data_IF_355679240022
#
_entry.id   IF_355679240022
#
_cell.length_a   1.000
_cell.length_b   1.000
_cell.length_c   1.000
_cell.angle_alpha   90.00
_cell.angle_beta   90.00
_cell.angle_gamma   90.00
#
_symmetry.space_group_name_H-M   'P 1'
#
loop_
_entity.id
_entity.type
_entity.pdbx_description
1 polymer ?
#
# COMPACT_ATOMS: atom_id res chain seq x y z
N UNK A 1 17.78 -3.41 57.28
CA UNK A 1 19.27 -2.55 57.99
C UNK A 1 19.79 -2.09 56.32
N UNK A 2 18.72 -0.47 56.20
CA UNK A 2 19.91 0.39 57.08
C UNK A 2 21.04 0.80 55.44
N UNK A 3 21.12 1.93 55.18
CA UNK A 3 21.08 3.53 55.03
C UNK A 3 21.67 3.72 53.96
N UNK A 4 21.09 5.30 53.97
CA UNK A 4 21.07 6.53 53.77
C UNK A 4 22.45 7.22 52.77
N UNK A 5 22.59 7.72 51.95
CA UNK A 5 22.83 9.07 52.18
C UNK A 5 22.82 9.98 50.99
N UNK A 6 22.06 10.98 51.26
CA UNK A 6 22.34 12.65 50.61
C UNK A 6 22.81 13.17 50.73
N UNK A 7 23.61 13.77 49.44
CA UNK A 7 24.08 14.93 49.17
C UNK A 7 23.53 15.99 48.40
N UNK A 8 23.31 16.95 48.86
CA UNK A 8 22.54 18.35 48.11
C UNK A 8 24.29 19.48 48.03
N UNK A 9 24.05 19.96 46.56
CA UNK A 9 24.11 21.66 47.05
C UNK A 9 23.65 22.28 45.73
N UNK A 10 23.18 23.00 45.24
CA UNK A 10 22.87 24.55 45.48
C UNK A 10 23.29 25.51 44.78
N UNK A 11 22.59 26.46 44.13
CA UNK A 11 22.69 27.41 43.59
C UNK A 11 23.30 27.82 42.40
N UNK A 12 23.12 29.26 41.47
CA UNK A 12 22.06 30.35 41.56
C UNK A 12 21.97 31.04 40.31
N UNK A 13 21.15 31.67 39.79
CA UNK A 13 20.21 32.58 39.32
C UNK A 13 20.93 34.13 39.74
N UNK A 14 21.20 35.28 38.91
CA UNK A 14 20.17 35.45 38.01
C UNK A 14 20.43 36.58 36.97
N UNK A 15 19.45 37.21 36.63
CA UNK A 15 19.28 38.46 35.94
C UNK A 15 19.66 39.10 34.21
N UNK A 16 19.00 39.58 33.59
CA UNK A 16 17.85 40.58 33.65
C UNK A 16 17.91 41.72 32.22
N UNK A 17 16.83 41.77 31.54
CA UNK A 17 16.76 42.56 30.91
C UNK A 17 17.17 42.99 29.69
N UNK A 18 16.69 43.50 28.32
CA UNK A 18 15.73 44.74 27.88
C UNK A 18 15.07 44.52 26.71
N UNK A 19 13.47 44.01 26.51
CA UNK A 19 12.34 44.98 26.07
C UNK A 19 13.21 46.35 25.05
N UNK A 20 12.45 46.09 23.67
CA UNK A 20 11.72 47.41 23.37
C UNK A 20 11.43 46.75 21.76
N UNK A 21 9.73 46.76 21.44
CA UNK A 21 8.90 47.77 21.24
C UNK A 21 9.28 48.47 19.64
N UNK A 22 7.69 48.66 18.76
CA UNK A 22 7.43 49.33 17.45
C UNK A 22 7.58 48.50 16.61
N UNK A 23 6.70 48.12 16.11
CA UNK A 23 5.37 48.39 15.72
C UNK A 23 4.89 48.56 14.42
N UNK A 24 3.86 47.82 14.02
CA UNK A 24 2.77 48.16 12.54
C UNK A 24 2.85 48.38 11.40
N UNK A 25 2.26 47.40 10.58
CA UNK A 25 1.19 47.63 10.26
C UNK A 25 1.35 46.93 8.31
N UNK A 26 0.43 46.16 7.68
CA UNK A 26 -0.63 46.23 7.64
C UNK A 26 -1.32 45.23 6.60
N UNK A 27 -2.11 44.51 6.92
CA UNK A 27 -2.92 44.00 5.98
C UNK A 27 -3.14 44.04 4.65
N UNK A 28 -2.76 43.44 3.51
CA UNK A 28 -3.90 43.23 2.12
C UNK A 28 -4.10 41.94 2.19
N UNK A 29 -5.50 41.51 2.19
CA UNK A 29 -6.35 40.18 1.30
C UNK A 29 -5.97 40.24 -0.32
N UNK A 30 -5.38 39.72 -0.40
CA UNK A 30 -6.05 39.17 -1.94
C UNK A 30 -6.26 37.63 -2.51
N UNK A 31 -7.59 36.98 -2.73
CA UNK A 31 -7.57 36.00 -3.03
C UNK A 31 -7.41 35.43 -4.85
N UNK A 32 -6.94 34.27 -4.81
CA UNK A 32 -7.38 33.78 -6.24
C UNK A 32 -6.69 32.89 -7.41
N UNK A 33 -7.19 31.71 -7.02
CA UNK A 33 -6.42 30.28 -8.15
C UNK A 33 -5.31 30.09 -8.67
N UNK A 34 -5.28 29.02 -7.96
CA UNK A 34 -5.08 27.58 -9.15
C UNK A 34 -4.19 27.97 -10.01
N UNK A 35 -3.54 27.27 -9.78
CA UNK A 35 -2.36 26.39 -11.47
C UNK A 35 -1.04 25.85 -10.85
N UNK A 36 -0.72 24.70 -10.22
CA UNK A 36 0.65 24.19 -10.46
C UNK A 36 1.10 24.36 -12.55
N UNK A 37 2.52 25.08 -12.04
CA UNK A 37 2.79 24.18 -13.73
C UNK A 37 4.18 23.64 -13.05
N UNK A 38 4.47 22.43 -13.84
CA UNK A 38 5.52 21.73 -14.42
C UNK A 38 7.16 21.92 -14.09
N UNK A 39 7.85 21.86 -13.34
CA UNK A 39 9.21 22.14 -13.20
C UNK A 39 9.78 21.19 -14.47
N UNK A 40 9.85 21.81 -15.39
CA UNK A 40 11.08 21.32 -15.92
C UNK A 40 12.44 21.74 -15.47
N UNK A 41 13.67 20.85 -15.82
CA UNK A 41 14.74 21.23 -15.31
C UNK A 41 15.57 22.66 -16.29
N UNK A 42 15.43 23.58 -15.13
CA UNK A 42 16.32 25.40 -15.48
C UNK A 42 18.06 24.98 -15.14
N UNK A 43 18.43 23.97 -15.43
CA UNK A 43 19.75 23.42 -14.43
C UNK A 43 21.27 23.55 -15.46
N UNK A 44 20.91 24.06 -16.72
CA UNK A 44 22.09 23.49 -17.42
C UNK A 44 22.35 25.22 -18.78
N UNK A 45 21.60 26.69 -18.07
CA UNK A 45 22.58 27.34 -18.94
C UNK A 45 22.89 28.48 -18.37
N UNK A 46 23.19 28.48 -16.65
CA UNK A 46 24.34 29.60 -16.11
C UNK A 46 25.62 29.44 -15.71
N UNK A 47 26.24 28.24 -16.30
CA UNK A 47 27.54 28.15 -16.28
C UNK A 47 28.72 28.84 -17.43
N UNK A 48 28.34 29.81 -18.10
CA UNK A 48 29.28 30.63 -19.07
C UNK A 48 28.78 31.72 -19.30
N UNK A 49 28.74 32.56 -17.98
CA UNK A 49 28.88 33.98 -18.42
C UNK A 49 29.68 34.37 -17.12
N UNK A 50 30.99 34.46 -16.55
CA UNK A 50 31.61 34.81 -15.70
C UNK A 50 32.87 34.33 -16.05
N UNK A 51 33.75 34.94 -16.66
CA UNK A 51 35.03 35.12 -17.25
C UNK A 51 35.50 36.05 -18.22
N UNK A 52 35.62 37.29 -18.32
CA UNK A 52 36.24 38.21 -18.97
C UNK A 52 35.16 39.59 -18.64
N UNK A 53 35.89 40.04 -17.50
CA UNK A 53 36.16 41.74 -17.63
C UNK A 53 37.12 41.67 -16.45
N UNK A 54 38.63 41.84 -17.32
CA UNK A 54 40.00 42.86 -16.86
C UNK A 54 40.76 42.99 -17.94
N UNK A 55 40.36 43.69 -18.99
CA UNK A 55 41.84 44.69 -19.37
C UNK A 55 41.27 45.69 -20.27
N UNK A 56 41.44 46.87 -19.99
CA UNK A 56 41.38 47.80 -20.77
C UNK A 56 42.65 47.78 -21.22
N UNK A 57 43.09 48.22 -22.61
CA UNK A 57 43.70 49.06 -23.27
C UNK A 57 43.82 49.57 -24.99
N UNK A 58 43.34 50.73 -25.25
CA UNK A 58 43.30 51.27 -26.58
C UNK A 58 44.23 50.93 -27.52
N UNK A 59 43.53 50.45 -29.05
CA UNK A 59 43.98 50.65 -30.00
C UNK A 59 42.75 50.87 -31.48
N UNK A 60 42.87 52.22 -31.48
CA UNK A 60 42.09 52.55 -32.78
C UNK A 60 42.13 51.94 -34.07
N UNK A 61 41.30 51.19 -34.25
CA UNK A 61 41.33 50.23 -36.16
C UNK A 61 39.97 50.00 -36.54
N UNK A 62 39.39 51.02 -37.02
CA UNK A 62 38.00 50.87 -38.34
C UNK A 62 38.37 49.55 -38.63
N UNK A 63 37.28 48.27 -38.59
CA UNK A 63 36.80 47.34 -38.95
C UNK A 63 34.94 47.42 -39.84
N UNK A 64 34.88 47.19 -40.56
CA UNK A 64 33.37 47.31 -41.86
C UNK A 64 32.52 46.47 -40.51
N UNK A 65 31.43 46.77 -40.42
CA UNK A 65 30.14 45.94 -39.36
C UNK A 65 29.51 45.17 -40.76
N UNK A 66 30.38 44.06 -40.38
CA UNK A 66 29.71 42.78 -40.71
C UNK A 66 28.18 42.63 -40.83
N UNK A 67 27.45 42.53 -41.41
CA UNK A 67 25.76 42.51 -41.27
C UNK A 67 25.52 41.16 -41.11
N UNK A 68 24.75 41.30 -39.92
CA UNK A 68 24.05 39.74 -39.65
C UNK A 68 23.55 38.90 -40.51
N UNK A 69 24.18 37.66 -40.87
CA UNK A 69 23.95 36.58 -41.62
C UNK A 69 22.41 36.15 -41.55
N UNK A 70 21.38 36.36 -42.75
CA UNK A 70 20.27 36.56 -42.52
C UNK A 70 20.09 34.64 -42.30
N UNK A 71 18.91 34.54 -41.19
CA UNK A 71 18.48 33.61 -40.76
C UNK A 71 17.73 32.56 -41.64
N UNK A 72 18.28 31.44 -42.54
CA UNK A 72 17.66 30.79 -43.38
C UNK A 72 16.35 30.37 -42.81
N UNK A 73 15.16 31.24 -43.37
CA UNK A 73 13.84 30.78 -43.27
C UNK A 73 13.47 28.89 -43.28
N UNK A 74 13.25 28.49 -42.50
CA UNK A 74 13.05 26.76 -42.63
C UNK A 74 12.03 26.62 -43.73
N UNK A 75 12.34 25.78 -44.58
CA UNK A 75 11.91 25.74 -45.74
C UNK A 75 10.47 24.88 -45.57
N UNK A 76 8.82 25.67 -46.32
CA UNK A 76 7.72 25.20 -46.46
C UNK A 76 7.75 23.84 -45.84
N UNK A 77 8.03 22.91 -46.63
CA UNK A 77 8.10 21.29 -46.71
C UNK A 77 8.29 21.10 -44.94
N UNK A 78 9.70 21.76 -44.58
CA UNK A 78 9.70 21.21 -43.20
C UNK A 78 9.09 21.64 -42.09
N UNK A 79 8.10 22.83 -42.29
CA UNK A 79 7.56 23.21 -41.59
C UNK A 79 6.41 22.46 -41.51
N UNK A 80 5.77 21.98 -42.71
CA UNK A 80 4.60 21.37 -42.86
C UNK A 80 4.82 19.76 -42.44
N UNK A 81 5.97 18.89 -42.22
CA UNK A 81 6.74 18.19 -41.86
C UNK A 81 6.20 18.04 -40.15
N UNK A 82 6.84 19.26 -39.76
CA UNK A 82 6.99 19.45 -38.27
C UNK A 82 5.67 19.37 -37.82
N UNK A 83 4.40 20.05 -38.59
CA UNK A 83 3.19 20.51 -37.85
C UNK A 83 2.40 18.95 -38.39
N UNK A 84 2.77 18.18 -39.23
CA UNK A 84 2.72 16.65 -39.26
C UNK A 84 2.81 15.75 -38.23
N UNK A 85 4.24 15.73 -37.74
CA UNK A 85 4.44 15.38 -36.73
C UNK A 85 3.95 15.67 -35.23
N UNK A 86 4.15 16.94 -34.83
CA UNK A 86 3.14 17.21 -33.46
C UNK A 86 1.74 17.41 -33.99
N UNK A 87 1.03 17.00 -34.97
CA UNK A 87 -0.31 16.43 -34.80
C UNK A 87 -0.26 15.15 -34.86
N UNK A 88 0.40 13.98 -35.24
CA UNK A 88 0.75 12.72 -34.88
C UNK A 88 0.52 12.34 -33.08
N UNK A 89 1.85 13.50 -32.78
CA UNK A 89 2.23 12.87 -31.18
C UNK A 89 0.75 13.70 -30.82
N UNK A 90 0.43 14.61 -30.86
CA UNK A 90 -1.11 15.35 -29.96
C UNK A 90 -2.42 13.60 -29.93
N UNK A 91 -2.74 13.52 -31.40
CA UNK A 91 -3.47 12.47 -32.30
C UNK A 91 -3.06 11.25 -31.04
N UNK A 92 -1.79 10.66 -30.82
CA UNK A 92 -0.91 9.84 -30.27
C UNK A 92 -1.67 9.84 -28.82
N UNK A 93 -1.27 11.09 -28.28
CA UNK A 93 -1.37 11.15 -26.82
C UNK A 93 -2.51 11.19 -26.31
N UNK A 94 -3.43 11.81 -27.18
CA UNK A 94 -4.95 11.76 -26.96
C UNK A 94 -5.53 10.57 -27.10
N UNK A 95 -5.50 9.35 -27.84
CA UNK A 95 -5.70 8.02 -28.16
C UNK A 95 -5.13 7.06 -27.32
N UNK A 96 -3.83 7.45 -26.41
CA UNK A 96 -2.99 6.99 -25.45
C UNK A 96 -4.00 7.46 -24.21
N UNK A 97 -4.42 8.36 -23.63
CA UNK A 97 -5.37 8.91 -22.71
C UNK A 97 -6.76 8.68 -23.12
N UNK A 98 -7.36 8.20 -24.22
CA UNK A 98 -8.79 7.56 -23.73
C UNK A 98 -8.50 6.28 -24.14
N UNK A 99 -7.87 5.26 -24.48
CA UNK A 99 -7.22 3.98 -24.15
C UNK A 99 -6.54 3.41 -23.11
N UNK A 100 -6.07 4.55 -22.07
CA UNK A 100 -5.03 4.17 -21.27
C UNK A 100 -5.50 3.11 -20.57
N UNK A 101 -6.77 2.96 -19.98
CA UNK A 101 -7.53 1.29 -18.98
C UNK A 101 -7.01 0.35 -19.81
N UNK A 102 -7.13 0.46 -21.74
CA UNK A 102 -6.84 -0.99 -22.57
C UNK A 102 -5.69 -1.10 -22.83
N UNK A 103 -4.41 -0.55 -22.59
CA UNK A 103 -3.03 -0.54 -22.86
C UNK A 103 -2.29 -1.26 -21.34
N UNK A 104 -2.31 -2.08 -21.77
CA UNK A 104 -0.99 -2.91 -20.51
C UNK A 104 0.20 -2.61 -20.91
N UNK A 105 0.69 -1.51 -20.43
CA UNK A 105 2.09 -1.48 -20.59
C UNK A 105 2.83 -2.41 -19.30
N UNK A 106 2.11 -3.34 -18.46
CA UNK A 106 3.01 -4.49 -18.01
C UNK A 106 4.01 -5.14 -18.79
N UNK A 107 3.59 -5.60 -19.60
CA UNK A 107 4.49 -6.19 -20.18
C UNK A 107 6.01 -5.23 -20.76
N UNK A 108 6.07 -4.17 -20.80
CA UNK A 108 6.80 -3.05 -20.82
C UNK A 108 7.86 -3.01 -19.26
N UNK A 109 6.73 -2.96 -18.60
CA UNK A 109 7.56 -2.89 -17.03
C UNK A 109 7.88 -4.03 -16.54
N UNK A 110 7.13 -5.35 -16.79
CA UNK A 110 8.54 -6.58 -17.11
C UNK A 110 9.77 -7.02 -17.47
N UNK A 111 9.57 -6.60 -18.68
CA UNK A 111 10.53 -6.90 -19.12
C UNK A 111 11.95 -5.80 -18.62
N UNK A 112 11.76 -4.61 -18.31
CA UNK A 112 12.51 -3.74 -17.64
C UNK A 112 13.26 -4.45 -16.54
N UNK A 113 12.62 -5.03 -15.72
CA UNK A 113 12.53 -5.37 -13.69
C UNK A 113 12.86 -6.40 -14.21
N UNK A 114 12.72 -7.26 -15.26
CA UNK A 114 13.13 -9.06 -15.32
C UNK A 114 14.18 -9.55 -16.20
N UNK A 115 15.29 -9.05 -17.32
CA UNK A 115 15.94 -8.87 -18.49
C UNK A 115 16.50 -8.94 -17.94
N UNK A 116 17.43 -9.20 -16.86
CA UNK A 116 18.78 -9.69 -16.12
C UNK A 116 18.41 -11.12 -15.25
N UNK A 117 16.88 -11.62 -14.95
CA UNK A 117 16.66 -12.88 -14.36
C UNK A 117 16.68 -13.76 -15.78
N UNK A 118 17.54 -14.98 -15.57
CA UNK A 118 17.63 -15.98 -15.77
C UNK A 118 15.90 -16.94 -15.85
N UNK A 119 15.27 -17.20 -17.17
CA UNK A 119 14.05 -17.88 -17.07
C UNK A 119 14.26 -19.10 -17.90
N UNK A 120 13.75 -20.36 -17.64
CA UNK A 120 13.04 -21.01 -18.64
C UNK A 120 11.99 -20.77 -19.93
N UNK A 121 11.85 -21.49 -20.82
CA UNK A 121 10.52 -21.24 -21.88
C UNK A 121 9.61 -21.11 -21.26
N UNK A 122 9.40 -21.67 -19.89
CA UNK A 122 7.64 -21.48 -19.69
C UNK A 122 7.54 -20.30 -18.72
N UNK A 123 8.84 -19.01 -18.89
CA UNK A 123 9.04 -18.16 -18.10
C UNK A 123 9.05 -18.22 -16.54
N UNK A 124 9.52 -19.02 -16.02
CA UNK A 124 9.51 -19.55 -14.67
C UNK A 124 11.28 -19.75 -14.00
N UNK A 125 11.65 -18.30 -13.44
CA UNK A 125 12.88 -18.37 -12.85
C UNK A 125 13.21 -19.37 -11.80
N UNK A 126 14.57 -19.90 -11.52
CA UNK A 126 15.26 -21.44 -10.98
C UNK A 126 14.44 -20.86 -9.69
N UNK A 127 14.27 -21.79 -8.80
CA UNK A 127 13.56 -22.20 -7.68
C UNK A 127 14.93 -21.76 -6.68
N UNK A 128 14.42 -20.88 -5.39
CA UNK A 128 15.11 -21.13 -4.38
C UNK A 128 14.60 -21.78 -2.89
N UNK A 129 15.52 -21.72 -2.26
CA UNK A 129 14.93 -22.39 -1.05
C UNK A 129 14.81 -20.91 -0.03
N UNK A 130 13.88 -21.41 0.54
CA UNK A 130 13.50 -19.96 1.98
C UNK A 130 13.82 -21.39 3.04
N UNK A 131 14.38 -20.79 4.59
CA UNK A 131 14.08 -21.45 5.80
C UNK A 131 12.35 -20.86 6.95
N UNK A 132 11.32 -21.84 7.00
CA UNK A 132 10.43 -21.71 7.32
C UNK A 132 9.69 -22.80 8.18
N UNK A 133 9.05 -22.43 8.40
CA UNK A 133 7.98 -23.57 9.31
C UNK A 133 6.64 -24.05 8.75
N UNK A 134 5.97 -25.16 9.61
CA UNK A 134 4.61 -24.85 9.08
C UNK A 134 3.92 -23.96 9.22
N UNK A 135 3.90 -23.06 9.74
CA UNK A 135 3.15 -21.60 9.97
C UNK A 135 3.31 -20.25 9.56
N UNK A 136 4.02 -20.63 8.23
CA UNK A 136 4.68 -19.25 7.76
C UNK A 136 3.34 -18.69 7.20
N UNK A 137 3.90 -17.26 7.05
CA UNK A 137 2.77 -15.79 6.55
C UNK A 137 3.61 -15.63 5.38
N UNK A 138 3.37 -15.14 4.22
CA UNK A 138 3.91 -14.67 3.34
C UNK A 138 3.24 -13.65 2.51
N UNK A 139 4.10 -12.55 1.91
CA UNK A 139 3.54 -11.49 1.50
C UNK A 139 4.89 -11.30 0.40
N UNK A 140 4.18 -10.13 -0.11
CA UNK A 140 5.10 -9.54 -1.36
C UNK A 140 5.29 -7.68 -1.30
N UNK A 141 7.09 -7.66 -1.27
CA UNK A 141 7.29 -6.11 -0.58
C UNK A 141 8.34 -6.06 -1.96
N UNK A 142 7.84 -4.72 -2.47
CA UNK A 142 8.79 -3.78 -4.05
C UNK A 142 9.09 -5.30 -4.62
N UNK A 143 8.62 -6.27 -4.92
CA UNK A 143 9.15 -7.71 -5.83
C UNK A 143 9.64 -8.78 -5.19
N UNK A 144 10.02 -8.63 -3.34
CA UNK A 144 11.15 -9.01 -3.04
C UNK A 144 9.87 -10.25 -2.04
N UNK A 145 10.09 -10.84 -1.78
CA UNK A 145 9.29 -12.75 -0.83
C UNK A 145 9.59 -12.03 0.54
N UNK A 146 8.34 -11.65 1.49
CA UNK A 146 8.69 -11.96 2.86
C UNK A 146 8.09 -13.04 3.33
N UNK A 147 9.27 -13.81 4.03
CA UNK A 147 8.84 -15.08 4.94
C UNK A 147 9.18 -15.18 6.59
N UNK A 148 7.82 -15.03 7.17
CA UNK A 148 7.68 -14.87 8.71
C UNK A 148 7.03 -15.86 8.87
N UNK A 149 7.91 -16.47 9.95
CA UNK A 149 7.28 -17.97 10.93
C UNK A 149 7.08 -17.33 12.57
N UNK A 150 6.80 -18.04 12.63
CA UNK A 150 7.22 -18.47 14.55
C UNK A 150 8.47 -17.98 15.30
N UNK A 151 9.12 -18.17 13.95
CA UNK A 151 11.15 -18.31 14.92
C UNK A 151 11.47 -16.99 14.18
N UNK A 152 11.56 -16.37 12.79
CA UNK A 152 11.86 -15.68 11.57
C UNK A 152 11.51 -15.06 10.97
N UNK A 153 11.82 -13.64 10.44
CA UNK A 153 11.41 -13.04 9.47
C UNK A 153 12.65 -12.86 8.48
N UNK A 154 12.24 -13.23 7.59
CA UNK A 154 13.36 -13.07 6.41
C UNK A 154 13.02 -12.27 4.92
N UNK A 155 13.80 -11.90 4.29
CA UNK A 155 13.50 -10.84 3.24
C UNK A 155 14.63 -11.60 1.92
N UNK A 156 13.73 -12.31 0.89
CA UNK A 156 14.26 -12.31 0.29
C UNK A 156 14.17 -11.68 -1.56
N UNK A 157 15.34 -11.60 -2.07
CA UNK A 157 14.98 -11.20 -3.47
C UNK A 157 14.18 -12.37 -4.10
N UNK A 158 13.63 -12.22 -5.71
CA UNK A 158 13.33 -12.69 -6.64
C UNK A 158 14.03 -13.88 -7.27
N UNK A 159 15.85 -13.79 -6.66
CA UNK A 159 16.61 -15.06 -6.73
C UNK A 159 17.22 -16.05 -5.79
N UNK A 160 16.26 -15.38 -4.79
CA UNK A 160 16.77 -16.48 -3.23
C UNK A 160 17.69 -15.78 -2.63
N UNK A 161 18.37 -14.13 -2.63
CA UNK A 161 19.07 -12.91 -1.91
C UNK A 161 18.73 -12.77 -1.02
N UNK A 162 19.16 -13.00 0.41
CA UNK A 162 18.56 -12.53 1.43
C UNK A 162 19.29 -11.63 1.96
N UNK A 163 18.00 -10.56 2.41
CA UNK A 163 18.20 -9.21 2.85
C UNK A 163 18.39 -9.08 4.16
N UNK A 164 17.38 -9.31 4.81
CA UNK A 164 16.71 -9.94 6.35
C UNK A 164 16.86 -11.16 6.28
N UNK A 165 17.53 -11.08 8.05
CA UNK A 165 17.48 -12.16 8.44
C UNK A 165 17.66 -12.63 9.73
N UNK A 166 16.04 -12.38 10.53
CA UNK A 166 15.89 -11.47 11.87
C UNK A 166 15.27 -13.34 12.38
N UNK A 167 15.93 -13.31 13.79
CA UNK A 167 15.20 -14.09 15.34
C UNK A 167 14.70 -13.49 15.43
N UNK A 168 13.07 -14.08 15.66
CA UNK A 168 11.98 -13.78 16.62
C UNK A 168 11.06 -14.59 17.45
N UNK A 169 10.00 -14.44 18.13
CA UNK A 169 9.81 -15.11 19.07
C UNK A 169 7.76 -15.18 18.99
N UNK A 170 7.33 -14.99 17.97
CA UNK A 170 5.91 -15.04 17.66
C UNK A 170 5.58 -16.51 17.57
N UNK A 171 3.82 -16.37 18.58
CA UNK A 171 3.30 -17.19 18.39
C UNK A 171 2.02 -17.30 17.27
N UNK A 172 1.76 -16.04 16.72
CA UNK A 172 0.72 -16.08 15.39
C UNK A 172 0.83 -14.88 14.81
N UNK A 173 2.71 -15.12 13.78
CA UNK A 173 2.62 -14.37 12.89
C UNK A 173 1.36 -13.96 11.74
N UNK A 174 1.44 -12.61 11.47
CA UNK A 174 0.57 -12.19 10.14
C UNK A 174 1.15 -10.76 9.64
N UNK A 175 0.92 -10.44 8.69
CA UNK A 175 1.71 -10.05 7.67
C UNK A 175 0.64 -8.78 7.11
N UNK A 176 0.58 -7.62 7.00
CA UNK A 176 0.19 -6.78 6.09
C UNK A 176 1.08 -6.07 5.44
N UNK A 177 1.00 -5.48 4.21
CA UNK A 177 1.31 -4.67 3.30
C UNK A 177 0.52 -3.79 2.67
N UNK A 178 1.35 -2.53 2.17
CA UNK A 178 1.43 -1.35 1.62
C UNK A 178 2.13 -0.44 1.34
N UNK A 179 2.49 -0.06 -0.18
CA UNK A 179 3.61 1.42 -0.73
C UNK A 179 4.93 0.73 0.04
N UNK A 180 5.20 -0.38 -0.62
CA UNK A 180 6.57 -1.02 -0.66
C UNK A 180 6.98 -1.49 1.30
N UNK A 181 5.96 -0.99 2.23
CA UNK A 181 6.12 -1.34 3.76
C UNK A 181 5.10 -3.26 3.91
N UNK A 182 6.03 -3.45 4.54
CA UNK A 182 5.70 -4.40 5.03
C UNK A 182 5.34 -4.63 7.01
N UNK A 183 4.12 -4.37 7.62
CA UNK A 183 4.27 -4.61 8.64
C UNK A 183 3.72 -5.83 9.48
N UNK A 184 5.06 -6.89 10.07
CA UNK A 184 4.94 -8.18 11.17
C UNK A 184 4.55 -7.95 11.97
N UNK A 185 3.26 -8.33 12.25
CA UNK A 185 3.26 -8.57 14.31
C UNK A 185 2.38 -9.92 14.51
N UNK A 186 2.79 -10.13 15.66
CA UNK A 186 2.57 -11.36 16.80
C UNK A 186 0.70 -11.46 17.14
N UNK A 187 -0.15 -11.63 16.38
CA UNK A 187 -1.49 -11.77 16.88
C UNK A 187 -1.64 -12.15 18.18
N UNK A 188 -2.05 -11.51 19.25
CA UNK A 188 -2.58 -12.07 20.23
C UNK A 188 -1.24 -11.87 21.38
N UNK A 189 0.21 -11.77 20.75
CA UNK A 189 1.38 -11.60 20.95
C UNK A 189 1.60 -9.82 21.16
N UNK A 190 3.10 -9.41 21.34
CA UNK A 190 3.18 -7.89 21.65
C UNK A 190 4.16 -7.47 20.90
N UNK A 191 4.98 -8.42 19.99
CA UNK A 191 5.87 -8.02 19.04
C UNK A 191 5.29 -7.55 17.88
N UNK A 192 5.74 -6.13 17.56
CA UNK A 192 5.57 -6.07 15.64
C UNK A 192 6.64 -5.15 15.75
N UNK A 193 7.29 -5.34 14.04
CA UNK A 193 8.01 -5.02 13.26
C UNK A 193 7.62 -4.59 12.12
N UNK A 194 8.68 -3.02 11.63
CA UNK A 194 8.25 -2.66 10.05
C UNK A 194 9.22 -3.12 9.65
N UNK A 195 9.22 -3.40 7.80
CA UNK A 195 10.31 -2.91 7.33
C UNK A 195 9.95 -2.64 5.74
N UNK A 196 10.86 -1.99 5.10
CA UNK A 196 10.93 -0.96 4.21
C UNK A 196 11.93 -0.73 3.48
N UNK A 197 12.24 -0.39 1.83
CA UNK A 197 13.67 -0.62 1.72
C UNK A 197 14.60 -1.62 1.96
N UNK A 198 14.17 -2.87 1.91
CA UNK A 198 14.94 -4.24 2.42
C UNK A 198 15.41 -4.63 3.67
N UNK A 199 15.37 -3.80 5.18
CA UNK A 199 15.37 -3.22 5.80
C UNK A 199 14.30 -3.17 7.18
N UNK A 200 14.65 -3.74 8.39
CA UNK A 200 14.05 -3.08 9.48
C UNK A 200 14.24 -1.83 9.77
N UNK A 201 12.60 -1.14 9.95
CA UNK A 201 13.38 0.61 9.59
C UNK A 201 11.85 0.67 11.13
N UNK A 202 11.26 0.18 11.73
CA UNK A 202 10.73 0.24 12.98
C UNK A 202 10.59 -1.25 13.73
N UNK A 203 10.06 -0.89 14.95
CA UNK A 203 9.78 -2.56 16.10
C UNK A 203 9.05 -1.56 16.95
N UNK A 204 8.35 -2.31 18.26
CA UNK A 204 7.48 -2.19 19.06
C UNK A 204 7.67 -3.31 19.10
N UNK A 205 7.44 -3.16 20.95
CA UNK A 205 6.77 -4.31 22.05
C UNK A 205 6.16 -3.30 22.62
N UNK A 206 4.96 -4.29 22.82
CA UNK A 206 3.73 -3.84 23.46
C UNK A 206 4.13 -4.35 24.86
N UNK A 207 3.53 -3.37 26.19
CA UNK A 207 3.98 -3.91 27.53
C UNK A 207 2.83 -4.86 28.21
N UNK A 208 3.12 -5.40 28.87
CA UNK A 208 2.52 -6.68 29.69
C UNK A 208 0.92 -5.88 29.76
N UNK A 209 -0.15 -6.95 29.57
CA UNK A 209 -1.58 -6.98 29.17
C UNK A 209 -2.28 -6.37 27.91
N UNK A 210 -1.29 -5.64 27.01
CA UNK A 210 -1.62 -4.99 26.02
C UNK A 210 -1.02 -5.76 24.63
N UNK A 211 -1.74 -7.02 24.15
CA UNK A 211 -1.45 -8.08 23.54
C UNK A 211 -2.15 -7.37 21.57
N UNK A 212 -1.27 -7.35 21.39
CA UNK A 212 -1.73 -6.99 20.23
C UNK A 212 -2.89 -7.78 19.31
N UNK A 213 -4.42 -6.98 18.90
CA UNK A 213 -4.98 -7.61 18.22
C UNK A 213 -5.08 -7.61 16.79
N UNK A 214 -4.57 -6.70 16.27
CA UNK A 214 -4.67 -6.43 14.54
C UNK A 214 -3.32 -4.83 14.59
N UNK A 215 -3.16 -5.19 13.68
CA UNK A 215 -2.15 -4.06 12.67
C UNK A 215 -1.93 -3.74 11.27
N UNK A 216 -2.23 -2.68 10.62
CA UNK A 216 -2.54 -2.48 9.64
C UNK A 216 -1.57 -1.39 9.04
N UNK A 217 -1.15 -1.62 7.84
CA UNK A 217 -0.19 0.07 7.03
C UNK A 217 -0.87 0.43 5.96
N UNK A 218 -0.62 1.79 5.73
CA UNK A 218 -1.35 2.35 4.50
C UNK A 218 -0.29 2.70 3.60
N UNK A 219 -0.84 3.29 2.34
CA UNK A 219 0.25 3.05 0.96
C UNK A 219 1.15 4.52 1.68
N UNK A 220 1.03 4.74 2.85
CA UNK A 220 2.19 6.18 3.03
C UNK A 220 2.84 5.67 4.21
N UNK A 221 2.93 4.54 4.61
CA UNK A 221 3.74 3.96 5.72
C UNK A 221 3.21 4.34 6.97
N UNK A 222 2.09 4.92 6.92
CA UNK A 222 1.15 5.05 8.35
C UNK A 222 0.68 4.04 8.85
N UNK A 223 0.51 3.79 10.46
CA UNK A 223 -0.03 2.56 11.24
C UNK A 223 -0.92 2.59 11.59
N UNK A 224 -1.75 1.57 11.80
CA UNK A 224 -3.05 1.64 12.94
C UNK A 224 -2.69 0.02 13.90
N UNK A 225 -2.60 0.65 14.87
CA UNK A 225 -2.15 -0.65 15.57
C UNK A 225 -3.16 -0.94 16.68
N UNK A 226 -3.77 -2.22 16.82
CA UNK A 226 -5.05 -2.45 17.61
C UNK A 226 -4.20 -3.16 18.35
N UNK A 227 -4.96 -3.09 19.88
CA UNK A 227 -4.49 -3.97 21.25
C UNK A 227 -5.22 -3.87 22.16
N UNK A 228 -5.10 -4.86 23.03
CA UNK A 228 -5.85 -4.79 24.23
C UNK A 228 -5.18 -3.69 25.07
N UNK A 229 -6.43 -3.48 25.80
CA UNK A 229 -6.04 -2.42 27.33
C UNK A 229 -6.82 -2.80 28.70
N UNK A 230 -6.37 -2.81 29.54
CA UNK A 230 -6.87 -2.97 30.92
C UNK A 230 -7.74 -1.82 31.28
N UNK A 231 -9.05 -2.20 31.38
CA UNK A 231 -10.29 -1.05 31.98
C UNK A 231 -10.90 -0.78 30.82
N UNK A 232 -10.41 -1.17 29.14
CA UNK A 232 -11.33 -0.79 28.23
C UNK A 232 -11.52 -1.88 27.23
N UNK A 233 -12.28 -2.06 26.04
CA UNK A 233 -12.80 -3.31 24.96
C UNK A 233 -11.50 -3.17 24.02
N UNK A 234 -10.76 -2.12 24.38
CA UNK A 234 -9.50 -2.32 23.35
C UNK A 234 -8.55 -0.95 23.01
N UNK A 235 -7.83 -1.04 22.44
CA UNK A 235 -7.50 0.42 21.64
C UNK A 235 -6.55 0.52 21.06
N UNK A 236 -6.94 1.71 19.89
CA UNK A 236 -6.06 1.43 18.84
C UNK A 236 -5.58 2.92 18.55
N UNK A 237 -3.79 2.76 18.65
CA UNK A 237 -2.71 3.56 18.02
C UNK A 237 -2.90 4.12 16.73
N UNK A 238 -2.67 5.28 16.19
CA UNK A 238 -2.11 5.49 15.02
C UNK A 238 -0.90 5.77 15.26
N UNK A 239 -0.41 5.73 13.89
CA UNK A 239 1.72 6.14 14.37
C UNK A 239 1.58 6.73 12.85
N UNK A 240 2.39 8.32 12.53
CA UNK A 240 2.65 8.56 11.38
C UNK A 240 3.68 7.55 10.38
N UNK A 241 4.35 8.17 9.74
CA UNK A 241 5.23 7.43 8.62
C UNK A 241 6.73 7.85 9.10
N UNK A 242 7.07 8.69 10.21
CA UNK A 242 8.03 8.54 11.19
C UNK A 242 8.14 7.75 12.29
N UNK A 243 7.22 6.65 12.81
CA UNK A 243 7.08 6.13 13.54
C UNK A 243 6.41 6.43 14.62
N UNK A 244 5.81 7.63 14.59
CA UNK A 244 5.52 8.25 15.97
C UNK A 244 4.50 8.66 16.81
N UNK A 245 3.81 7.80 17.86
CA UNK A 245 2.38 8.04 18.33
C UNK A 245 1.73 9.25 17.60
N UNK A 246 0.77 9.21 16.94
CA UNK A 246 -0.13 10.70 16.62
C UNK A 246 -1.06 10.82 17.57
N UNK A 247 -1.79 9.57 17.54
CA UNK A 247 -3.31 9.69 18.55
C UNK A 247 -3.31 8.10 18.80
N UNK A 248 -3.98 7.89 20.21
CA UNK A 248 -4.91 6.36 20.87
C UNK A 248 -6.38 6.86 20.80
N UNK A 249 -6.65 6.24 20.62
CA UNK A 249 -8.06 6.06 21.03
C UNK A 249 -8.55 4.98 21.98
N UNK A 250 -9.15 4.68 23.01
CA UNK A 250 -9.19 3.62 23.87
C UNK A 250 -10.95 3.50 23.82
N UNK A 251 -11.12 2.05 23.85
CA UNK A 251 -13.19 2.29 23.45
C UNK A 251 -13.01 1.29 25.08
N UNK A 252 -14.95 1.66 25.74
CA UNK A 252 -15.35 1.21 26.79
C UNK A 252 -16.65 0.39 26.35
N UNK A 253 -17.13 1.09 25.29
CA UNK A 253 -18.58 0.87 24.74
C UNK A 253 -18.66 -0.38 23.94
N UNK A 254 -17.84 -0.43 23.25
CA UNK A 254 -17.47 -1.60 22.04
C UNK A 254 -16.36 -2.12 21.90
N UNK A 255 -15.96 -3.27 21.23
CA UNK A 255 -14.73 -4.10 21.13
C UNK A 255 -13.93 -3.82 20.06
N UNK A 256 -13.26 -3.28 19.90
CA UNK A 256 -12.31 -3.04 18.58
C UNK A 256 -11.57 -4.40 18.37
N UNK A 257 -11.70 -4.73 16.67
CA UNK A 257 -11.22 -6.05 16.39
C UNK A 257 -10.30 -5.57 15.09
N UNK A 258 -10.17 -4.22 14.41
CA UNK A 258 -9.51 -4.12 13.82
C UNK A 258 -9.41 -2.73 13.31
N UNK A 259 -8.29 -1.51 12.42
CA UNK A 259 -8.39 -0.36 12.35
C UNK A 259 -7.51 -0.35 11.27
N UNK A 260 -7.91 0.60 10.55
CA UNK A 260 -7.39 1.41 9.08
C UNK A 260 -6.98 2.39 8.57
N UNK A 261 -6.05 3.16 8.33
CA UNK A 261 -5.17 4.19 8.56
C UNK A 261 -6.33 4.65 7.13
N UNK A 262 -6.80 5.91 6.75
CA UNK A 262 -6.99 6.24 5.87
C UNK A 262 -5.89 6.48 4.39
N UNK A 263 -6.07 5.87 2.85
CA UNK A 263 -5.12 6.69 1.94
C UNK A 263 -4.56 8.54 2.10
N UNK A 264 -5.39 9.00 2.45
CA UNK A 264 -5.02 10.68 2.59
C UNK A 264 -4.33 10.84 3.91
N UNK A 265 -4.39 9.85 4.93
CA UNK A 265 -3.77 10.27 6.46
C UNK A 265 -4.61 10.74 7.09
N UNK A 266 -5.53 11.68 6.78
CA UNK A 266 -6.76 12.49 7.69
C UNK A 266 -7.67 11.96 8.74
N UNK A 267 -8.06 10.49 8.39
CA UNK A 267 -8.76 9.71 9.30
C UNK A 267 -8.42 7.86 9.80
N UNK A 268 -9.00 7.12 10.33
CA UNK A 268 -8.69 5.92 10.86
C UNK A 268 -10.01 5.26 10.92
N UNK A 269 -10.53 4.20 10.45
CA UNK A 269 -11.39 3.34 10.50
C UNK A 269 -11.08 2.39 11.48
N UNK A 270 -12.10 2.30 12.31
CA UNK A 270 -12.17 0.91 13.04
C UNK A 270 -13.36 0.34 12.98
N UNK A 271 -13.11 -1.28 12.98
CA UNK A 271 -13.78 -1.88 13.22
C UNK A 271 -14.21 -2.10 14.28
N UNK A 272 -15.47 -2.02 14.66
CA UNK A 272 -16.22 -2.40 16.36
C UNK A 272 -17.04 -3.42 16.17
N UNK A 273 -17.18 -4.26 17.74
CA UNK A 273 -18.02 -5.21 17.64
C UNK A 273 -19.14 -5.19 18.93
N UNK A 274 -20.42 -5.06 18.88
CA UNK A 274 -20.64 -5.48 19.96
C UNK A 274 -21.98 -5.28 20.38
N UNK A 275 -23.10 -4.57 21.04
CA UNK A 275 -24.80 -4.91 21.37
C UNK A 275 -25.07 -3.97 20.83
N UNK A 276 -26.52 -3.68 20.37
CA UNK A 276 -27.65 -3.05 19.77
C UNK A 276 -28.79 -3.06 19.82
N UNK A 277 -29.17 -2.52 20.59
CA UNK A 277 -30.50 -3.29 21.27
C UNK A 277 -30.91 -4.66 21.25
N UNK A 278 -29.44 -5.11 22.19
CA UNK A 278 -29.94 -6.25 22.65
C UNK A 278 -29.05 -7.38 21.38
N UNK A 279 -29.17 -6.94 20.18
CA UNK A 279 -28.35 -7.52 18.96
C UNK A 279 -27.20 -7.62 18.77
N UNK A 280 -26.26 -8.18 18.36
CA UNK A 280 -24.46 -8.11 17.42
C UNK A 280 -24.92 -7.30 16.59
N UNK A 281 -24.00 -6.63 16.60
CA UNK A 281 -23.24 -5.70 15.31
C UNK A 281 -21.81 -5.32 15.52
N UNK A 282 -21.88 -5.47 14.41
CA UNK A 282 -20.15 -4.75 13.23
C UNK A 282 -20.96 -3.91 13.03
N UNK A 283 -19.04 -2.95 13.30
CA UNK A 283 -19.41 -1.37 13.04
C UNK A 283 -17.88 -1.10 12.16
N UNK A 284 -18.24 0.28 11.26
CA UNK A 284 -16.91 0.68 10.64
C UNK A 284 -17.32 1.94 11.50
N UNK A 285 -16.32 2.75 12.57
CA UNK A 285 -16.29 3.55 13.12
C UNK A 285 -15.28 4.49 12.48
N UNK A 286 -15.89 5.77 12.09
CA UNK A 286 -14.65 6.72 11.66
C UNK A 286 -14.14 8.06 12.22
N UNK A 287 -12.72 8.12 12.51
CA UNK A 287 -12.53 8.99 13.30
C UNK A 287 -11.24 9.86 12.90
N UNK A 288 -11.19 11.02 12.64
CA UNK A 288 -10.60 11.86 12.56
C UNK A 288 -9.20 12.11 12.77
N UNK A 289 -8.00 12.47 12.49
CA UNK A 289 -7.08 12.41 13.47
C UNK A 289 -6.32 13.71 13.38
N UNK A 290 -7.15 14.99 13.04
CA UNK A 290 -6.76 16.09 13.85
C UNK A 290 -7.62 16.70 14.89
N UNK A 291 -8.03 15.65 16.01
CA UNK A 291 -9.22 15.53 17.10
C UNK A 291 -8.05 15.93 18.21
N UNK A 292 -8.22 16.16 19.50
CA UNK A 292 -7.54 15.83 20.63
C UNK A 292 -7.74 14.23 20.93
N UNK A 293 -6.88 14.28 21.93
CA UNK A 293 -6.92 12.66 22.98
C UNK A 293 -8.68 12.58 23.49
N UNK A 294 -9.06 14.13 24.16
CA UNK A 294 -10.45 13.65 24.82
C UNK A 294 -11.30 13.44 24.43
N UNK A 295 -11.61 13.62 22.93
CA UNK A 295 -12.49 13.29 22.13
C UNK A 295 -12.70 12.08 21.47
N UNK A 296 -13.61 10.98 22.52
CA UNK A 296 -13.89 9.51 21.87
C UNK A 296 -14.74 9.10 21.51
N UNK A 297 -15.69 9.61 20.88
CA UNK A 297 -16.82 9.75 19.86
C UNK A 297 -16.58 9.73 18.43
N UNK A 298 -16.90 8.92 17.28
CA UNK A 298 -16.47 8.52 15.98
C UNK A 298 -17.12 10.35 15.38
N UNK A 299 -16.56 10.51 14.42
CA UNK A 299 -17.25 11.54 13.81
C UNK A 299 -17.98 10.74 12.86
N UNK A 300 -18.00 9.47 12.44
CA UNK A 300 -19.13 8.83 11.63
C UNK A 300 -19.02 7.20 11.60
N UNK A 301 -20.32 7.02 12.35
CA UNK A 301 -20.41 5.29 12.13
C UNK A 301 -21.77 4.98 10.87
N UNK A 302 -20.94 3.35 11.26
CA UNK A 302 -21.40 2.38 9.37
C UNK A 302 -21.67 1.33 10.12
N UNK A 303 -23.05 0.84 10.55
CA UNK A 303 -23.22 -0.64 10.79
C UNK A 303 -22.61 -1.15 9.80
N UNK A 304 -22.09 -2.41 9.24
CA UNK A 304 -22.35 -3.05 8.67
C UNK A 304 -22.62 -4.84 8.57
N UNK A 305 -23.91 -5.08 9.92
CA UNK A 305 -24.86 -5.98 9.81
C UNK A 305 -24.15 -6.64 11.31
N UNK A 306 -24.92 -7.75 11.81
CA UNK A 306 -24.84 -8.64 12.58
C UNK A 306 -24.32 -9.90 12.29
N UNK A 307 -22.90 -9.87 11.49
CA UNK A 307 -21.83 -10.99 11.35
C UNK A 307 -20.37 -10.33 11.63
N UNK A 308 -19.46 -11.88 11.76
CA UNK A 308 -18.23 -11.55 11.48
C UNK A 308 -17.92 -10.80 10.22
N UNK A 309 -17.25 -9.69 10.89
CA UNK A 309 -16.29 -8.93 9.62
C UNK A 309 -14.77 -9.72 10.18
N UNK A 310 -14.28 -9.85 8.61
CA UNK A 310 -12.98 -10.57 8.93
C UNK A 310 -11.02 -10.16 8.55
N UNK A 311 -11.80 -9.03 7.62
CA UNK A 311 -10.33 -8.48 6.94
C UNK A 311 -11.43 -6.99 6.98
N UNK A 312 -10.52 -5.84 7.09
CA UNK A 312 -10.79 -4.66 6.71
C UNK A 312 -9.60 -4.01 5.94
N UNK A 313 -9.96 -3.31 5.15
CA UNK A 313 -8.93 -2.54 4.14
C UNK A 313 -9.25 -0.94 3.81
N UNK A 314 -8.98 -0.23 3.80
CA UNK A 314 -8.99 1.39 3.29
C UNK A 314 -8.01 1.69 1.86
N UNK A 315 -9.08 1.48 1.04
CA UNK A 315 -8.46 1.41 -0.13
C UNK A 315 -8.75 3.18 -1.07
N UNK A 316 -8.26 3.74 -2.16
CA UNK A 316 -8.71 5.07 -2.67
C UNK A 316 -10.27 4.50 -3.24
N UNK A 317 -10.81 3.33 -3.23
CA UNK A 317 -12.27 3.21 -3.67
C UNK A 317 -13.20 3.21 -2.30
N UNK A 318 -12.37 3.00 -1.24
CA UNK A 318 -13.31 2.95 0.32
C UNK A 318 -13.10 2.14 1.36
N UNK A 319 -13.75 1.74 2.17
CA UNK A 319 -13.54 0.90 3.07
C UNK A 319 -13.91 -0.63 3.15
N UNK A 320 -13.38 -1.59 2.90
CA UNK A 320 -13.66 -2.71 2.39
C UNK A 320 -14.03 -3.73 4.00
N UNK A 321 -15.04 -4.05 4.25
CA UNK A 321 -15.66 -4.63 5.29
C UNK A 321 -15.50 -6.30 4.88
N UNK A 322 -14.69 -6.85 5.19
CA UNK A 322 -15.13 -8.33 4.50
C UNK A 322 -15.55 -9.53 5.76
N UNK A 323 -16.93 -9.71 5.48
CA UNK A 323 -17.78 -10.68 6.74
C UNK A 323 -17.53 -11.80 6.10
N UNK A 324 -18.10 -12.89 7.03
CA UNK A 324 -18.26 -14.50 6.71
C UNK A 324 -19.61 -14.50 5.74
N UNK A 325 -20.38 -13.73 5.97
CA UNK A 325 -21.82 -13.50 5.07
C UNK A 325 -22.12 -12.86 4.11
N UNK A 326 -21.31 -11.95 3.83
CA UNK A 326 -21.18 -10.50 2.87
C UNK A 326 -20.06 -9.69 2.59
N UNK A 327 -19.74 -9.18 1.98
CA UNK A 327 -18.80 -7.87 1.25
C UNK A 327 -19.59 -6.58 1.86
N UNK A 328 -18.94 -5.60 2.44
CA UNK A 328 -19.71 -4.04 2.31
C UNK A 328 -18.14 -3.15 2.36
N UNK A 329 -19.21 -1.96 1.40
CA UNK A 329 -17.65 -1.20 1.11
C UNK A 329 -18.51 -0.03 1.61
N UNK A 330 -17.89 1.12 2.74
CA UNK A 330 -18.04 1.93 3.65
C UNK A 330 -17.24 3.45 2.46
N UNK A 331 -17.88 4.13 2.26
CA UNK A 331 -17.24 5.95 1.69
C UNK A 331 -16.61 6.12 2.80
N UNK A 332 -15.85 7.27 2.63
CA UNK A 332 -14.68 7.87 3.69
C UNK A 332 -15.79 9.08 4.43
N UNK A 333 -17.09 8.86 4.07
CA UNK A 333 -17.79 10.08 4.70
C UNK A 333 -18.93 9.46 6.04
N UNK A 334 -18.43 7.85 5.92
CA UNK A 334 -19.42 6.35 6.95
C UNK A 334 -20.56 6.59 6.65
N UNK A 335 -20.66 6.72 5.05
CA UNK A 335 -21.81 5.71 3.89
C UNK A 335 -21.78 4.39 3.66
N UNK A 336 -22.41 3.60 4.21
CA UNK A 336 -22.82 2.28 3.33
C UNK A 336 -22.82 2.49 1.78
N UNK A 337 -21.87 2.85 0.64
CA UNK A 337 -21.77 2.69 -0.66
C UNK A 337 -21.98 1.94 -1.52
N UNK A 338 -21.68 0.14 -0.94
CA UNK A 338 -22.56 -0.96 -1.40
C UNK A 338 -22.44 -2.41 -0.87
N UNK A 339 -22.59 -3.13 -1.19
CA UNK A 339 -22.80 -4.32 -0.79
C UNK A 339 -23.05 -5.27 -1.50
N UNK A 340 -22.40 -6.78 -0.80
CA UNK A 340 -22.90 -8.03 -1.88
C UNK A 340 -22.89 -8.90 -0.82
N UNK A 341 -24.34 -9.73 -0.65
CA UNK A 341 -24.35 -10.44 -0.04
C UNK A 341 -24.10 -12.22 -0.82
N UNK A 342 -23.48 -12.88 0.13
CA UNK A 342 -22.74 -14.35 -0.49
C UNK A 342 -23.91 -15.13 -0.83
N UNK A 343 -25.38 -14.80 -0.34
CA UNK A 343 -26.90 -15.68 -0.76
C UNK A 343 -26.89 -17.08 -0.35
N UNK A 344 -26.24 -17.37 1.34
CA UNK A 344 -26.14 -18.76 1.82
C UNK A 344 -24.71 -19.58 1.19
N UNK A 345 -24.36 -18.85 0.38
CA UNK A 345 -22.70 -19.45 -0.12
C UNK A 345 -21.61 -19.47 0.80
N UNK A 346 -21.12 -20.26 1.11
CA UNK A 346 -19.94 -20.37 2.27
C UNK A 346 -18.36 -19.55 1.20
N UNK A 347 -18.02 -18.34 1.98
CA UNK A 347 -16.41 -17.91 1.85
C UNK A 347 -15.63 -19.30 1.48
N UNK A 348 -14.63 -19.15 0.80
CA UNK A 348 -13.44 -20.17 0.48
C UNK A 348 -11.98 -19.78 0.64
N UNK A 349 -12.08 -18.78 0.02
CA UNK A 349 -10.90 -18.07 -0.15
C UNK A 349 -11.00 -16.45 -0.94
N UNK A 350 -10.32 -15.49 -0.17
CA UNK A 350 -10.69 -13.97 -0.61
C UNK A 350 -8.96 -13.22 -0.80
N UNK A 351 -9.18 -12.25 -1.52
CA UNK A 351 -7.91 -10.68 -1.71
C UNK A 351 -8.95 -9.56 -1.80
N UNK A 352 -8.21 -8.95 -0.87
CA UNK A 352 -8.82 -7.51 -1.63
C UNK A 352 -7.76 -6.43 -1.62
N UNK A 353 -6.70 -7.21 -2.28
CA UNK A 353 -5.52 -6.15 -3.01
C UNK A 353 -5.53 -5.97 -4.45
N UNK A 354 -6.73 -6.14 -5.43
CA UNK A 354 -6.89 -5.88 -6.06
C UNK A 354 -7.24 -4.47 -6.44
N UNK A 355 -7.17 -3.70 -7.62
CA UNK A 355 -7.74 -2.44 -7.86
C UNK A 355 -8.88 -2.23 -8.14
N UNK A 356 -9.31 -1.36 -6.85
CA UNK A 356 -10.61 -1.12 -6.69
C UNK A 356 -11.58 -2.38 -6.84
N UNK A 357 -11.02 -3.78 -6.68
CA UNK A 357 -12.34 -5.07 -6.38
C UNK A 357 -11.78 -5.77 -5.42
N UNK A 358 -12.89 -6.76 -5.26
CA UNK A 358 -12.43 -7.84 -4.09
C UNK A 358 -12.62 -8.80 -5.02
N UNK A 359 -11.90 -10.28 -5.05
CA UNK A 359 -11.54 -11.59 -5.11
C UNK A 359 -12.63 -12.48 -4.19
N UNK A 360 -13.28 -13.28 -4.61
CA UNK A 360 -14.13 -13.83 -3.60
C UNK A 360 -14.34 -15.28 -4.30
N UNK A 361 -13.72 -16.13 -3.39
CA UNK A 361 -14.01 -17.72 -3.90
C UNK A 361 -15.03 -17.95 -2.99
N UNK A 362 -16.16 -18.41 -3.82
CA UNK A 362 -17.83 -18.66 -2.96
C UNK A 362 -18.09 -20.45 -3.50
N UNK A 363 -18.12 -21.26 -2.64
CA UNK A 363 -18.74 -22.44 -2.45
C UNK A 363 -19.88 -23.09 -1.83
N UNK A 364 -20.77 -23.15 -2.57
CA UNK A 364 -22.25 -24.06 -2.00
C UNK A 364 -22.15 -24.38 -0.75
N UNK A 365 -20.98 -25.56 -0.63
CA UNK A 365 -20.94 -25.75 0.33
C UNK A 365 -19.27 -25.61 1.39
N UNK A 366 -19.31 -25.96 2.50
CA UNK A 366 -18.17 -25.64 3.51
C UNK A 366 -17.17 -26.67 2.53
N UNK A 367 -17.30 -28.11 2.46
CA UNK A 367 -16.92 -28.64 1.99
C UNK A 367 -16.95 -29.17 0.92
N UNK A 368 -15.86 -29.70 -0.19
CA UNK A 368 -15.51 -29.77 -1.42
C UNK A 368 -15.05 -28.70 -2.31
N UNK A 369 -15.15 -29.26 -3.81
CA UNK A 369 -13.84 -28.30 -4.70
C UNK A 369 -14.56 -27.66 -5.75
N UNK A 370 -16.07 -27.78 -6.00
CA UNK A 370 -17.02 -26.83 -6.35
C UNK A 370 -16.86 -25.76 -5.93
N UNK A 371 -16.71 -24.41 -6.44
CA UNK A 371 -16.80 -23.27 -6.15
C UNK A 371 -17.11 -22.61 -7.15
N UNK A 372 -17.73 -21.01 -6.96
CA UNK A 372 -17.08 -19.81 -8.14
C UNK A 372 -16.11 -18.75 -7.87
N UNK A 373 -15.09 -18.55 -8.72
CA UNK A 373 -14.53 -17.45 -8.31
C UNK A 373 -15.17 -15.71 -8.95
N UNK A 374 -15.45 -14.92 -8.02
CA UNK A 374 -16.16 -13.66 -8.46
C UNK A 374 -15.53 -12.42 -8.13
N UNK A 375 -15.44 -11.56 -8.70
CA UNK A 375 -15.18 -10.15 -8.88
C UNK A 375 -16.11 -9.14 -8.33
N UNK A 376 -16.04 -8.60 -7.31
CA UNK A 376 -17.34 -7.29 -6.81
C UNK A 376 -16.56 -5.98 -7.08
N UNK A 377 -16.91 -4.93 -7.74
CA UNK A 377 -16.31 -3.93 -7.65
C UNK A 377 -16.45 -2.75 -6.57
N UNK A 378 -16.27 -1.49 -6.51
CA UNK A 378 -16.35 -0.93 -5.44
C UNK A 378 -17.74 -0.13 -5.40
N UNK A 379 -18.80 -0.56 -6.13
CA UNK A 379 -20.35 -0.23 -5.94
C UNK A 379 -20.90 -1.38 -5.12
N UNK A 380 -20.15 -2.73 -4.93
CA UNK A 380 -20.77 -3.79 -4.48
C UNK A 380 -21.81 -4.50 -5.15
N UNK A 381 -21.23 -4.28 -7.07
CA UNK A 381 -21.87 -5.15 -8.09
C UNK A 381 -20.79 -6.49 -8.11
N UNK A 382 -21.31 -7.07 -8.77
CA UNK A 382 -20.93 -8.06 -9.30
C UNK A 382 -19.97 -8.19 -10.81
N UNK A 383 -19.04 -7.83 -10.81
CA UNK A 383 -18.09 -7.43 -12.03
C UNK A 383 -18.03 -8.88 -12.75
N UNK A 384 -17.65 -9.95 -12.27
CA UNK A 384 -17.95 -11.13 -13.27
C UNK A 384 -18.03 -12.01 -12.24
N UNK A 385 -18.38 -13.28 -12.59
CA UNK A 385 -18.04 -14.88 -12.31
C UNK A 385 -17.92 -16.01 -12.90
N UNK A 386 -16.83 -16.67 -12.14
CA UNK A 386 -16.56 -17.81 -13.23
C UNK A 386 -16.59 -18.96 -12.15
N UNK A 387 -17.35 -20.21 -12.72
CA UNK A 387 -17.36 -21.68 -12.45
C UNK A 387 -15.91 -22.40 -11.98
N UNK A 388 -15.88 -22.90 -11.15
CA UNK A 388 -14.45 -23.31 -10.62
C UNK A 388 -15.25 -24.87 -10.06
N UNK A 389 -14.70 -25.74 -10.97
CA UNK A 389 -14.78 -27.46 -10.56
C UNK A 389 -13.73 -27.98 -9.48
N UNK A 390 -12.41 -27.51 -9.91
CA UNK A 390 -11.50 -27.69 -9.45
C UNK A 390 -11.27 -27.47 -8.21
N UNK A 391 -10.02 -28.13 -7.43
CA UNK A 391 -9.76 -27.98 -5.82
C UNK A 391 -8.69 -26.34 -6.07
N UNK A 392 -9.32 -24.96 -5.51
CA UNK A 392 -8.31 -24.01 -5.96
C UNK A 392 -7.55 -24.42 -4.35
N UNK A 393 -6.42 -24.25 -4.34
CA UNK A 393 -5.11 -24.20 -3.54
C UNK A 393 -5.32 -22.77 -2.93
N UNK A 394 -5.43 -21.47 -3.66
CA UNK A 394 -4.57 -20.34 -3.26
C UNK A 394 -5.25 -19.59 -4.51
N UNK A 395 -5.85 -18.75 -3.99
CA UNK A 395 -5.98 -17.29 -5.09
C UNK A 395 -5.32 -15.99 -4.00
N UNK A 396 -4.79 -14.86 -5.08
CA UNK A 396 -4.22 -13.46 -4.82
C UNK A 396 -4.30 -12.66 -6.16
N UNK A 397 -5.26 -11.26 -5.37
CA UNK A 397 -4.98 -10.61 -6.66
C UNK A 397 -3.97 -9.55 -6.15
N UNK A 398 -3.54 -8.82 -7.63
CA UNK A 398 -2.75 -7.95 -6.93
C UNK A 398 -2.67 -7.15 -8.37
N UNK A 399 -3.08 -5.37 -8.38
CA UNK A 399 -3.64 -4.75 -9.27
C UNK A 399 -4.82 -4.94 -10.28
N UNK A 400 -4.75 -4.84 -11.40
CA UNK A 400 -6.13 -5.86 -12.60
C UNK A 400 -5.35 -7.35 -12.83
N UNK A 401 -5.16 -7.91 -12.00
CA UNK A 401 -4.90 -9.83 -11.83
C UNK A 401 -5.14 -10.60 -11.00
N UNK A 402 -5.63 -11.13 -10.90
CA UNK A 402 -6.37 -12.32 -10.71
C UNK A 402 -5.81 -13.90 -10.55
N UNK A 403 -4.45 -14.59 -9.69
CA UNK A 403 -3.91 -15.48 -10.16
C UNK A 403 -4.50 -16.57 -8.78
N UNK A 404 -5.21 -17.77 -9.44
CA UNK A 404 -5.66 -19.23 -9.38
C UNK A 404 -5.07 -20.33 -9.66
N UNK A 405 -4.15 -20.91 -8.06
CA UNK A 405 -3.50 -21.77 -8.24
C UNK A 405 -4.60 -23.14 -7.61
N UNK A 406 -4.46 -24.33 -8.55
CA UNK A 406 -4.68 -25.17 -8.66
C UNK A 406 -3.86 -26.43 -8.31
N UNK A 407 -3.77 -27.35 -8.47
CA UNK A 407 -2.67 -28.68 -7.98
C UNK A 407 -1.83 -28.99 -9.10
N UNK A 408 -2.28 -28.42 -10.34
CA UNK A 408 -1.33 -28.91 -11.39
C UNK A 408 -0.83 -27.39 -12.53
N UNK A 409 -2.02 -26.35 -12.13
CA UNK A 409 -1.97 -25.19 -12.91
C UNK A 409 -1.87 -24.07 -11.76
N UNK A 410 -1.43 -22.93 -12.48
CA UNK A 410 -1.60 -21.28 -11.99
C UNK A 410 -2.22 -20.34 -13.31
N UNK A 411 -3.72 -20.31 -13.22
CA UNK A 411 -4.00 -18.95 -14.34
C UNK A 411 -4.11 -18.20 -13.52
N UNK A 412 -4.09 -16.87 -14.25
CA UNK A 412 -3.76 -15.78 -14.57
C UNK A 412 -4.62 -15.05 -14.84
N UNK A 413 -5.88 -14.11 -14.33
CA UNK A 413 -7.08 -13.41 -15.02
C UNK A 413 -6.74 -12.09 -14.74
N UNK A 414 -7.92 -11.69 -16.00
CA UNK A 414 -7.90 -9.92 -15.67
C UNK A 414 -8.97 -9.87 -14.67
N UNK A 415 -9.12 -8.67 -13.83
CA UNK A 415 -10.72 -8.08 -12.92
C UNK A 415 -11.93 -8.57 -13.23
N UNK A 416 -11.96 -9.09 -15.12
CA UNK A 416 -13.12 -9.55 -15.55
C UNK A 416 -13.30 -10.60 -15.67
N UNK A 417 -12.50 -11.71 -14.76
CA UNK A 417 -11.91 -12.67 -14.97
C UNK A 417 -12.26 -13.75 -16.51
N UNK A 418 -11.64 -12.63 -17.49
CA UNK A 418 -10.92 -13.30 -19.14
C UNK A 418 -8.89 -13.72 -18.27
N UNK A 419 -9.24 -15.22 -18.94
CA UNK A 419 -7.98 -15.75 -19.20
C UNK A 419 -6.59 -14.82 -19.94
N UNK A 420 -6.05 -14.35 -18.93
CA UNK A 420 -4.82 -13.71 -19.12
C UNK A 420 -3.10 -14.56 -19.77
N UNK A 421 -3.23 -15.44 -18.16
CA UNK A 421 -1.66 -16.48 -19.15
C UNK A 421 -2.47 -17.56 -17.92
N UNK A 422 -1.52 -18.81 -18.36
CA UNK A 422 -1.72 -20.38 -17.41
C UNK A 422 -0.20 -20.92 -17.86
N UNK A 423 0.10 -20.98 -16.50
CA UNK A 423 1.21 -21.73 -16.08
C UNK A 423 1.19 -23.31 -15.89
N UNK A 424 0.86 -24.63 -16.83
CA UNK A 424 1.58 -25.52 -16.19
C UNK A 424 2.55 -26.44 -15.78
N UNK A 425 2.31 -27.56 -14.47
CA UNK A 425 3.13 -28.01 -14.12
C UNK A 425 3.81 -27.09 -13.10
N UNK A 426 2.68 -26.89 -11.81
CA UNK A 426 2.96 -26.00 -10.67
C UNK A 426 2.87 -27.25 -9.24
N UNK A 427 2.94 -28.36 -10.04
CA UNK A 427 2.91 -29.80 -8.75
C UNK A 427 3.84 -29.17 -7.42
N UNK A 428 3.60 -29.42 -6.04
CA UNK A 428 3.49 -28.97 -5.03
C UNK A 428 3.35 -27.24 -4.78
N UNK A 429 3.50 -26.78 -5.72
CA UNK A 429 2.77 -25.34 -4.80
C UNK A 429 1.58 -25.05 -3.82
N UNK A 430 1.62 -24.75 -3.53
CA UNK A 430 0.59 -24.54 -2.12
C UNK A 430 0.30 -23.02 -2.18
N UNK A 431 0.83 -21.93 -2.72
CA UNK A 431 0.46 -21.06 -2.51
C UNK A 431 0.96 -19.96 -3.73
N UNK A 432 0.25 -19.36 -4.31
CA UNK A 432 0.45 -17.81 -5.00
C UNK A 432 0.40 -16.49 -4.43
N UNK A 433 1.48 -16.16 -4.84
CA UNK A 433 1.06 -14.08 -4.51
C UNK A 433 0.75 -13.99 -6.14
N UNK A 434 0.46 -13.49 -6.05
CA UNK A 434 -0.16 -12.51 -7.44
C UNK A 434 0.54 -11.16 -7.30
N UNK A 435 0.94 -10.67 -8.48
CA UNK A 435 2.03 -9.27 -8.82
C UNK A 435 0.99 -7.80 -9.34
N UNK A 436 1.03 -6.85 -9.06
CA UNK A 436 0.35 -5.80 -9.80
C UNK A 436 1.14 -5.72 -11.32
N UNK A 437 2.06 -6.59 -11.67
CA UNK A 437 2.95 -6.54 -13.01
C UNK A 437 1.89 -7.56 -13.76
N UNK A 438 1.53 -8.72 -13.08
CA UNK A 438 0.82 -10.03 -13.72
C UNK A 438 2.04 -10.76 -13.21
N UNK A 439 2.97 -10.74 -12.97
CA UNK A 439 3.96 -11.79 -12.24
C UNK A 439 3.60 -12.65 -11.15
N UNK A 440 4.00 -13.64 -11.23
CA UNK A 440 3.38 -14.18 -9.24
C UNK A 440 4.45 -15.16 -8.80
N UNK A 441 4.33 -14.90 -7.40
CA UNK A 441 5.26 -16.40 -6.71
C UNK A 441 4.88 -16.89 -6.54
N UNK A 442 5.37 -18.44 -7.13
CA UNK A 442 5.01 -19.64 -6.36
C UNK A 442 5.92 -20.28 -5.14
N UNK A 443 4.62 -20.38 -4.36
CA UNK A 443 5.63 -21.04 -2.84
C UNK A 443 5.02 -22.80 -2.70
N UNK A 444 6.24 -23.50 -2.23
CA UNK A 444 5.78 -24.82 -1.98
C UNK A 444 6.31 -24.68 -0.70
N UNK A 445 6.59 -25.85 0.21
CA UNK A 445 6.84 -25.91 1.95
C UNK A 445 8.19 -25.85 2.42
N UNK A 446 8.85 -25.61 1.18
CA UNK A 446 10.14 -25.21 0.93
C UNK A 446 11.18 -24.58 0.17
N UNK A 447 10.39 -23.79 -0.84
CA UNK A 447 11.20 -23.59 -1.74
C UNK A 447 9.96 -22.57 -2.45
N UNK A 448 10.57 -21.74 -3.20
CA UNK A 448 9.91 -20.57 -3.56
C UNK A 448 10.64 -20.31 -5.14
N UNK A 449 9.47 -19.54 -6.13
CA UNK A 449 9.87 -19.33 -7.87
C UNK A 449 9.20 -18.29 -8.06
N UNK A 450 9.67 -17.10 -8.73
CA UNK A 450 9.06 -16.52 -9.54
C UNK A 450 8.23 -16.82 -11.20
N UNK A 451 7.37 -16.41 -11.56
CA UNK A 451 6.83 -16.76 -12.54
C UNK A 451 6.29 -15.26 -13.43
N UNK A 452 7.33 -15.21 -14.24
CA UNK A 452 6.79 -13.78 -15.19
C UNK A 452 6.26 -14.56 -16.92
N UNK A 453 4.52 -14.12 -17.22
CA UNK A 453 3.80 -14.46 -17.83
C UNK A 453 5.29 -13.47 -19.39
N UNK A 454 5.08 -14.50 -20.40
CA UNK A 454 5.56 -14.05 -21.95
C UNK A 454 4.96 -13.02 -22.91
#
# INVERSE_FOLDING_TARGET
>A
YACCTVVRHRRRHPLRHNVSLFGNEKIILLQGLHKRPFYLCRLCLCRMKSMKEHRMEDINGSRPNAAPKPKKRPNRFVRFLAFLVTLALMVGAVALVANYDKLNFDFIKRWFSYRTLARNDSGQAESFHFVGDSSNAFAVVDGDLLVCSPNTIRLYSGSGQAFVDQAVSMTNPVVSTAGGTALVYDAGGRELFVYSGREEVFSLTQEDGQALLSADVNQNGWLAVTSQESGHKGSVTVYDNSYSPLVRFSLSNRFVMDAAVAPDNKSVALLTIGLTDGNFESRVDLYRLDRTEEETEPDWTCPVGNNAILDLRWTSSGIWALGESGLYIVSGDGVLSGSYDYGGRYLKAFSLDGDGTASLLLGKYRAGSTAELLTINASGELAAALPVEEQVLSISAAGRYVGVLTADRLDIYSQDLELYNTLNGTQNAQKVLQRSDGSAMLIDSTTARLYVPQ
#
